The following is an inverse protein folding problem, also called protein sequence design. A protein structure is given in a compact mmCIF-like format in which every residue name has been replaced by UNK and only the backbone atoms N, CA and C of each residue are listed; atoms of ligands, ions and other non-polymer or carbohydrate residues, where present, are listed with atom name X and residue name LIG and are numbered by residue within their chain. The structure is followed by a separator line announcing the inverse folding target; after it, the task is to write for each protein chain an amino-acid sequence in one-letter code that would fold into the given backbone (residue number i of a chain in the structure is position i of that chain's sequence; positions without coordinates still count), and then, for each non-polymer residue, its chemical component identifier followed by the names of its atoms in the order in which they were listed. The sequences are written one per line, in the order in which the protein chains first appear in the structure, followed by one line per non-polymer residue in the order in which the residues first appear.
data_IF_486769551986
#
_entry.id   IF_486769551986
#
_cell.length_a   1.000
_cell.length_b   1.000
_cell.length_c   1.000
_cell.angle_alpha   90.00
_cell.angle_beta   90.00
_cell.angle_gamma   90.00
#
_symmetry.space_group_name_H-M   'P 1'
#
loop_
_entity.id
_entity.type
_entity.pdbx_description
1 polymer ?
#
# COMPACT_ATOMS: atom_id res chain seq x y z
N UNK A 1 5.87 -33.12 19.08
CA UNK A 1 5.25 -31.68 19.25
C UNK A 1 5.36 -31.06 18.10
N UNK A 2 5.49 -31.13 16.61
CA UNK A 2 5.58 -30.29 15.87
C UNK A 2 5.46 -29.33 15.55
N UNK A 3 6.21 -28.25 16.14
CA UNK A 3 6.22 -27.06 16.14
C UNK A 3 6.29 -26.60 14.60
N UNK A 4 4.98 -26.20 13.75
CA UNK A 4 5.19 -25.54 12.46
C UNK A 4 5.40 -24.78 12.69
N UNK A 5 6.45 -23.93 12.11
CA UNK A 5 6.87 -22.65 12.41
C UNK A 5 6.21 -21.94 11.29
N UNK A 6 4.50 -21.55 11.31
CA UNK A 6 4.35 -20.11 10.21
C UNK A 6 5.72 -19.33 9.93
N UNK A 7 6.12 -19.54 8.05
CA UNK A 7 7.02 -18.82 7.90
C UNK A 7 6.01 -17.19 6.76
N UNK A 8 5.57 -16.40 7.35
CA UNK A 8 5.55 -15.28 6.98
C UNK A 8 6.15 -14.96 5.60
N UNK A 9 5.93 -15.66 4.18
CA UNK A 9 6.32 -15.50 3.06
C UNK A 9 5.69 -13.87 2.62
N UNK A 10 5.90 -12.65 2.72
CA UNK A 10 5.00 -11.98 1.97
C UNK A 10 5.42 -12.00 0.20
N UNK A 11 4.70 -12.01 -0.29
CA UNK A 11 4.48 -12.52 -1.73
C UNK A 11 3.95 -11.57 -2.72
N UNK A 12 4.74 -10.26 -3.07
CA UNK A 12 4.36 -8.95 -3.62
C UNK A 12 4.30 -9.40 -5.05
N UNK A 13 3.23 -9.00 -5.41
CA UNK A 13 3.24 -9.22 -6.99
C UNK A 13 2.93 -7.33 -7.73
N UNK A 14 4.16 -7.11 -8.65
CA UNK A 14 4.04 -6.12 -9.25
C UNK A 14 3.08 -5.82 -10.48
N UNK A 15 2.59 -5.05 -10.87
CA UNK A 15 1.32 -5.28 -12.25
C UNK A 15 1.89 -3.92 -13.07
N UNK A 16 2.01 -4.75 -14.43
CA UNK A 16 2.88 -3.45 -15.56
C UNK A 16 0.99 -2.81 -15.98
N UNK A 17 0.07 -2.36 -15.15
CA UNK A 17 -0.61 -1.31 -15.37
C UNK A 17 -1.04 -0.28 -14.39
N UNK A 18 -1.11 0.79 -15.26
CA UNK A 18 -1.60 2.25 -14.13
C UNK A 18 -2.93 2.19 -14.41
N UNK A 19 -3.34 2.09 -12.75
CA UNK A 19 -4.81 1.96 -12.77
C UNK A 19 -5.40 3.05 -11.34
N UNK A 20 -6.43 3.65 -11.47
CA UNK A 20 -6.84 4.24 -10.35
C UNK A 20 -6.77 3.36 -8.89
N UNK A 21 -6.94 3.92 -7.99
CA UNK A 21 -6.88 3.23 -6.67
C UNK A 21 -8.09 2.83 -6.59
N UNK A 22 -9.35 2.64 -6.78
CA UNK A 22 -10.83 1.54 -6.59
C UNK A 22 -10.01 0.82 -8.15
N UNK A 23 -9.54 0.97 -9.27
CA UNK A 23 -9.42 0.06 -10.45
C UNK A 23 -8.36 -0.82 -9.63
N UNK A 24 -6.90 -0.54 -9.05
CA UNK A 24 -6.50 -1.52 -8.56
C UNK A 24 -6.54 -2.17 -7.53
N UNK A 25 -7.40 -1.88 -6.83
CA UNK A 25 -8.10 -2.61 -5.74
C UNK A 25 -8.75 -3.93 -5.96
N UNK A 26 -9.27 -3.46 -6.90
CA UNK A 26 -10.52 -4.46 -7.83
C UNK A 26 -9.89 -4.96 -8.95
N UNK A 27 -8.50 -5.22 -9.27
CA UNK A 27 -7.54 -6.02 -10.10
C UNK A 27 -6.93 -6.92 -9.11
N UNK A 28 -6.73 -6.31 -8.04
CA UNK A 28 -5.87 -7.47 -6.87
C UNK A 28 -7.27 -8.55 -6.46
N UNK A 29 -8.01 -7.88 -6.16
CA UNK A 29 -9.11 -8.78 -6.04
C UNK A 29 -9.75 -9.58 -7.12
N UNK A 30 -9.71 -9.42 -8.48
CA UNK A 30 -10.05 -10.54 -9.36
C UNK A 30 -9.00 -11.80 -9.68
N UNK A 31 -7.75 -11.82 -9.37
CA UNK A 31 -6.90 -12.01 -8.85
C UNK A 31 -6.48 -13.29 -7.46
N UNK A 32 -7.71 -12.87 -6.95
CA UNK A 32 -7.89 -13.46 -5.34
C UNK A 32 -6.66 -13.13 -4.76
N UNK A 33 -6.29 -11.77 -4.52
CA UNK A 33 -5.02 -10.93 -4.32
C UNK A 33 -5.74 -9.83 -3.60
N UNK A 34 -5.02 -9.09 -2.65
CA UNK A 34 -5.69 -7.89 -2.15
C UNK A 34 -4.89 -6.76 -2.46
N UNK A 35 -5.03 -5.15 -2.66
CA UNK A 35 -4.00 -4.60 -2.40
C UNK A 35 -3.02 -4.47 -1.65
N UNK A 36 -1.95 -3.99 -1.57
CA UNK A 36 -1.29 -3.94 -0.19
C UNK A 36 -1.65 -3.30 0.99
N UNK A 37 -0.94 -3.84 1.79
CA UNK A 37 -1.26 -3.48 3.02
C UNK A 37 0.16 -3.23 3.83
N UNK A 38 0.71 -2.39 4.70
CA UNK A 38 1.78 -2.24 5.14
C UNK A 38 1.76 -2.21 6.75
N UNK A 39 2.21 -3.10 7.93
CA UNK A 39 1.06 -3.48 9.06
C UNK A 39 2.45 -3.07 9.85
N UNK A 40 3.71 -3.54 9.45
CA UNK A 40 4.57 -3.27 10.09
C UNK A 40 5.95 -3.01 9.49
N UNK A 41 6.77 -2.15 10.87
CA UNK A 41 8.04 -1.56 10.01
C UNK A 41 9.25 -2.59 9.03
N UNK A 42 9.14 -4.07 9.24
CA UNK A 42 9.67 -5.32 9.22
C UNK A 42 9.54 -5.36 7.13
N UNK A 43 8.06 -5.33 7.65
CA UNK A 43 7.37 -5.46 5.86
C UNK A 43 7.59 -4.39 4.93
N UNK A 44 7.27 -2.97 5.77
CA UNK A 44 7.82 -1.76 4.98
C UNK A 44 9.70 -2.09 4.53
N UNK A 45 10.49 -2.21 5.51
CA UNK A 45 11.76 -2.76 5.31
C UNK A 45 12.21 -3.55 4.26
N UNK A 46 11.53 -4.54 4.16
CA UNK A 46 11.77 -5.58 2.92
C UNK A 46 11.02 -5.19 1.86
N UNK A 47 9.98 -4.70 1.60
CA UNK A 47 9.18 -4.10 0.55
C UNK A 47 10.12 -3.17 -0.06
N UNK A 48 10.76 -2.15 0.68
CA UNK A 48 11.33 -0.87 0.37
C UNK A 48 12.81 -1.28 -0.60
N UNK A 49 13.45 -2.65 0.46
CA UNK A 49 14.41 -3.09 -0.24
C UNK A 49 14.04 -3.97 -2.04
N UNK A 50 13.09 -4.27 -2.04
CA UNK A 50 12.72 -5.03 -3.29
C UNK A 50 12.38 -3.79 -4.35
N UNK A 51 11.60 -2.99 -4.44
CA UNK A 51 11.35 -2.00 -4.73
C UNK A 51 12.33 -1.46 -5.21
N UNK A 52 13.68 -0.84 -4.27
CA UNK A 52 14.38 0.34 -4.20
C UNK A 52 15.71 -0.61 -5.31
N UNK A 53 15.58 -1.92 -5.48
CA UNK A 53 16.60 -2.88 -6.62
C UNK A 53 15.46 -3.16 -7.79
N UNK A 54 14.68 -2.92 -7.82
CA UNK A 54 14.08 -3.66 -8.95
C UNK A 54 12.74 -2.44 -9.65
N UNK A 55 12.12 -1.43 -9.19
CA UNK A 55 11.53 -0.70 -9.09
C UNK A 55 11.56 0.56 -8.71
N UNK A 56 13.31 1.31 -8.82
CA UNK A 56 13.19 2.49 -8.03
C UNK A 56 12.94 3.71 -8.38
N UNK A 57 12.48 3.69 -9.88
CA UNK A 57 12.06 4.55 -10.54
C UNK A 57 10.52 5.25 -10.14
N UNK A 58 9.27 3.59 -9.52
CA UNK A 58 8.47 4.20 -9.91
C UNK A 58 7.60 4.19 -9.05
N UNK A 59 6.29 4.66 -8.80
CA UNK A 59 5.37 4.87 -7.53
C UNK A 59 4.21 4.43 -7.40
N UNK A 60 3.66 3.69 -6.25
CA UNK A 60 2.75 2.83 -6.35
C UNK A 60 1.73 3.05 -5.39
N UNK A 61 0.22 2.19 -5.25
CA UNK A 61 -0.46 2.54 -4.28
C UNK A 61 -0.69 1.29 -3.61
N UNK A 62 -1.03 1.66 -2.63
CA UNK A 62 -1.29 0.93 -1.11
C UNK A 62 -2.43 0.79 -0.84
N UNK A 63 -2.93 -0.05 -0.14
CA UNK A 63 -4.43 0.03 0.25
C UNK A 63 -4.91 1.02 1.22
N UNK A 64 -4.01 1.97 1.42
CA UNK A 64 -4.38 2.75 3.17
C UNK A 64 -5.31 3.94 2.32
N UNK A 65 -6.53 4.11 2.78
CA UNK A 65 -7.13 5.29 2.27
C UNK A 65 -7.74 5.98 3.37
N UNK A 66 -8.54 6.88 3.72
CA UNK A 66 -9.23 7.71 4.39
C UNK A 66 -10.93 8.14 3.64
N UNK A 67 -10.92 8.19 2.64
CA UNK A 67 -12.04 7.81 1.68
C UNK A 67 -13.72 7.34 1.97
N UNK A 68 -13.76 6.77 3.04
CA UNK A 68 -14.89 6.28 3.28
C UNK A 68 -15.17 6.75 4.88
N UNK A 69 -13.94 7.44 5.61
CA UNK A 69 -13.60 7.68 6.86
C UNK A 69 -14.18 9.19 7.26
N UNK A 70 -15.04 9.59 7.75
CA UNK A 70 -15.28 11.15 8.42
C UNK A 70 -13.84 11.47 9.21
N UNK A 71 -13.43 10.71 10.32
CA UNK A 71 -12.97 11.33 10.89
C UNK A 71 -10.99 11.57 10.23
N UNK A 72 -11.00 11.39 8.83
CA UNK A 72 -9.83 11.97 8.43
C UNK A 72 -8.35 10.28 8.52
N UNK A 73 -9.32 9.60 9.66
CA UNK A 73 -8.35 8.83 9.83
C UNK A 73 -7.89 7.96 8.90
N UNK A 74 -6.53 7.20 8.59
CA UNK A 74 -6.24 6.29 7.36
C UNK A 74 -6.89 4.71 7.79
N UNK A 75 -7.17 4.03 6.97
CA UNK A 75 -7.50 2.50 7.59
C UNK A 75 -6.31 1.67 5.85
N UNK A 76 -5.98 0.64 6.43
CA UNK A 76 -5.74 -0.44 5.19
C UNK A 76 -7.25 -1.12 4.58
N UNK A 77 -7.46 -0.65 3.38
CA UNK A 77 -8.37 -1.41 3.01
C UNK A 77 -8.78 -2.25 3.40
N UNK A 78 -7.89 -3.47 2.61
CA UNK A 78 -7.80 -4.47 2.64
C UNK A 78 -7.33 -5.17 3.41
N UNK A 79 -7.37 -5.20 4.77
CA UNK A 79 -7.11 -5.43 6.41
C UNK A 79 -8.20 -4.82 7.11
N UNK A 80 -9.05 -3.87 7.07
CA UNK A 80 -9.70 -2.84 7.69
C UNK A 80 -9.33 -2.37 8.99
N UNK A 81 -8.02 -2.46 9.20
CA UNK A 81 -7.49 -2.53 10.49
C UNK A 81 -7.09 -0.70 10.25
N UNK A 82 -6.44 -0.07 11.38
CA UNK A 82 -6.63 1.65 11.34
C UNK A 82 -5.06 1.31 11.40
N UNK A 83 -3.81 2.35 10.30
CA UNK A 83 -3.00 2.50 10.18
C UNK A 83 -2.11 2.43 11.97
N UNK A 84 -1.70 1.06 12.41
CA UNK A 84 -0.59 1.25 13.40
C UNK A 84 0.67 1.60 13.30
N UNK A 85 1.35 0.93 12.44
CA UNK A 85 2.44 1.89 11.74
C UNK A 85 2.06 2.61 10.32
N UNK A 86 3.68 3.76 10.97
CA UNK A 86 3.69 4.96 9.27
C UNK A 86 4.75 4.91 9.03
N UNK A 87 4.93 5.04 7.79
CA UNK A 87 6.01 5.76 7.22
C UNK A 87 6.29 6.94 6.57
N UNK A 88 5.14 7.77 6.63
CA UNK A 88 5.00 9.14 6.06
C UNK A 88 6.04 10.18 6.13
N UNK A 89 6.06 10.51 4.24
CA UNK A 89 7.17 11.47 4.19
C UNK A 89 6.66 13.01 5.02
N UNK A 90 7.89 13.49 4.96
CA UNK A 90 8.03 14.56 5.78
C UNK A 90 6.83 15.21 5.32
N UNK A 91 6.30 15.77 6.73
CA UNK A 91 4.65 16.99 6.90
C UNK A 91 3.48 15.83 5.95
N UNK A 92 3.30 15.09 5.63
CA UNK A 92 2.53 14.12 5.41
C UNK A 92 1.73 13.55 6.20
N UNK A 93 0.09 12.92 6.08
CA UNK A 93 -0.36 13.67 5.43
C UNK A 93 -0.87 15.15 5.32
N UNK A 94 -1.11 15.45 4.23
CA UNK A 94 -1.41 16.81 3.89
C UNK A 94 -2.61 17.30 3.57
N UNK A 95 -3.13 16.61 2.76
CA UNK A 95 -4.76 16.39 2.28
C UNK A 95 -5.00 17.78 1.00
N UNK A 96 -3.59 17.89 0.55
CA UNK A 96 -3.19 19.18 -0.40
C UNK A 96 -4.65 19.18 -1.03
N UNK A 97 -5.19 20.73 -1.04
CA UNK A 97 -6.82 20.71 -2.18
C UNK A 97 -7.90 20.31 -1.49
N UNK A 98 -7.80 19.25 -0.89
CA UNK A 98 -8.92 18.68 0.31
C UNK A 98 -9.42 17.18 -0.43
N UNK A 99 -8.61 17.13 -1.27
CA UNK A 99 -9.09 16.04 -2.28
C UNK A 99 -8.14 14.45 -1.92
N UNK A 100 -7.20 14.33 -1.34
CA UNK A 100 -5.94 13.26 -1.00
C UNK A 100 -6.72 12.50 0.02
N UNK A 101 -6.98 11.50 -0.72
CA UNK A 101 -7.64 10.19 0.11
C UNK A 101 -6.94 9.04 0.16
N UNK A 102 -6.07 9.08 -0.70
CA UNK A 102 -5.35 7.46 -1.15
C UNK A 102 -4.05 7.61 -0.81
N UNK A 103 -3.16 6.64 -0.02
CA UNK A 103 -1.93 6.38 0.29
C UNK A 103 -0.78 5.82 -1.30
N UNK A 104 -0.46 6.44 -1.29
CA UNK A 104 0.87 6.01 -2.24
C UNK A 104 2.26 6.25 -1.79
N UNK A 105 2.96 5.52 -2.54
CA UNK A 105 4.82 5.26 -2.26
C UNK A 105 5.33 6.04 -3.53
N UNK A 106 5.61 7.59 -3.62
CA UNK A 106 5.99 7.76 -4.39
C UNK A 106 7.83 7.63 -4.40
N UNK A 107 8.19 6.89 -6.01
CA UNK A 107 9.77 7.16 -5.61
C UNK A 107 10.61 8.59 -5.76
N UNK A 108 10.03 9.30 -6.16
CA UNK A 108 10.76 10.91 -5.34
C UNK A 108 10.60 11.25 -4.36
N UNK A 109 10.11 10.76 -3.37
CA UNK A 109 10.07 10.84 -1.69
C UNK A 109 10.70 9.33 -1.38
N UNK A 110 11.69 8.89 -2.23
CA UNK A 110 12.58 7.08 -1.36
C UNK A 110 11.13 6.25 -0.93
N UNK A 111 9.58 6.50 -1.51
CA UNK A 111 9.13 5.51 -1.29
C UNK A 111 8.60 5.87 0.27
N UNK A 112 8.67 6.80 0.74
CA UNK A 112 8.12 7.12 1.91
C UNK A 112 6.67 7.52 1.39
N UNK A 113 5.59 7.43 2.52
CA UNK A 113 4.33 7.60 2.01
C UNK A 113 3.68 8.72 2.12
N UNK A 114 2.58 9.10 0.83
CA UNK A 114 2.22 10.30 0.96
C UNK A 114 0.26 10.04 0.54
N UNK A 115 -0.21 10.76 0.73
CA UNK A 115 -1.60 10.71 0.26
C UNK A 115 -1.92 11.61 -0.77
N UNK A 116 -2.54 11.31 -1.57
CA UNK A 116 -2.72 11.58 -3.12
C UNK A 116 -4.40 11.72 -3.69
N UNK A 117 -4.84 12.20 -4.48
CA UNK A 117 -6.22 12.27 -4.94
C UNK A 117 -6.49 10.77 -5.54
N UNK A 118 -7.18 10.04 -5.48
CA UNK A 118 -7.54 8.71 -5.43
C UNK A 118 -7.28 8.19 -7.29
N UNK A 119 -7.95 9.29 -7.98
CA UNK A 119 -8.08 9.35 -9.42
C UNK A 119 -6.66 9.23 -10.26
N UNK A 120 -6.12 9.53 -9.83
CA UNK A 120 -4.65 9.53 -10.37
C UNK A 120 -4.41 7.91 -11.12
N UNK A 121 -3.87 7.39 -11.67
CA UNK A 121 -3.62 6.15 -12.36
C UNK A 121 -1.87 5.82 -12.28
N UNK A 122 -1.44 4.87 -11.72
CA UNK A 122 -0.15 4.84 -11.32
C UNK A 122 -0.25 3.18 -10.87
N UNK A 123 1.27 2.69 -11.16
CA UNK A 123 1.16 1.22 -10.87
C UNK A 123 0.57 0.77 -9.23
N UNK A 124 0.81 -0.40 -8.80
CA UNK A 124 0.60 -1.09 -7.48
C UNK A 124 0.89 -2.28 -7.19
N UNK A 125 1.04 -2.55 -6.37
CA UNK A 125 1.02 -4.00 -5.92
C UNK A 125 0.21 -4.60 -5.27
N UNK A 126 -0.22 -5.71 -5.75
CA UNK A 126 -1.19 -6.74 -4.87
C UNK A 126 -0.47 -7.94 -3.96
N UNK A 127 -0.99 -7.90 -2.74
CA UNK A 127 -0.37 -9.51 -1.88
C UNK A 127 -1.44 -10.62 -1.16
N UNK A 128 -0.92 -11.64 -1.34
CA UNK A 128 -1.42 -12.63 -1.05
C UNK A 128 -1.96 -12.53 0.15
N UNK A 129 -3.35 -13.06 0.70
CA UNK A 129 -4.11 -13.26 1.75
C UNK A 129 -2.79 -13.92 3.25
N UNK A 130 -2.61 -13.60 3.85
CA UNK A 130 -2.12 -14.57 5.13
C UNK A 130 -3.09 -15.48 5.14
N UNK A 131 -2.38 -16.93 5.02
CA UNK A 131 -3.09 -18.00 5.82
C UNK A 131 -2.78 -18.17 6.99
N UNK A 132 -4.26 -18.55 7.65
CA UNK A 132 -4.57 -18.30 8.75
C UNK A 132 -3.64 -19.78 9.74
#
# INVERSE_FOLDING_TARGET
MNSYKAFVIFAFCCVAVQLTWVEAKHFCLKLGLRLLSIETAEENTALLEYIGENYPNYRFWTSGSNLYHPTGKFYWDSTGEMLGFTNWFINQPDNQGGSEYCLEMPSTANHMWNDIECTFSMDFICEAYACP
#
